data_IF_649051151275
#
_entry.id   IF_649051151275
#
_cell.length_a   1.000
_cell.length_b   1.000
_cell.length_c   1.000
_cell.angle_alpha   90.00
_cell.angle_beta   90.00
_cell.angle_gamma   90.00
#
_symmetry.space_group_name_H-M   'P 1'
#
loop_
_entity.id
_entity.type
_entity.pdbx_description
1 polymer ?
#
# COMPACT_ATOMS: atom_id res chain seq x y z
N UNK A 1 9.08 2.41 8.07
CA UNK A 1 8.48 1.76 7.90
C UNK A 1 8.41 1.19 6.50
N UNK A 2 8.75 0.06 5.76
CA UNK A 2 9.17 -0.43 4.28
C UNK A 2 8.19 0.12 3.69
N UNK A 3 7.18 -0.04 3.54
CA UNK A 3 5.81 0.63 2.50
C UNK A 3 5.75 2.00 2.49
N UNK A 4 6.57 2.89 3.60
CA UNK A 4 6.39 4.67 3.08
C UNK A 4 7.69 4.71 2.08
N UNK A 5 8.84 3.75 2.71
CA UNK A 5 10.14 3.64 1.94
C UNK A 5 10.18 3.55 0.50
N UNK A 6 9.26 2.24 0.27
CA UNK A 6 9.72 2.16 -1.26
C UNK A 6 8.47 3.26 -1.83
N UNK A 7 6.98 3.94 -1.42
CA UNK A 7 6.68 5.30 -2.08
C UNK A 7 7.33 6.06 -2.43
N UNK A 8 7.87 6.12 -0.89
CA UNK A 8 9.02 8.20 -1.13
C UNK A 8 10.22 7.36 -2.36
N UNK A 9 10.46 5.89 -2.88
CA UNK A 9 11.74 6.03 -3.86
C UNK A 9 11.26 5.68 -5.20
N UNK A 10 9.59 4.64 -5.40
CA UNK A 10 8.83 4.52 -6.35
C UNK A 10 7.79 5.14 -6.63
N UNK A 11 7.39 6.08 -6.06
CA UNK A 11 6.26 7.19 -6.07
C UNK A 11 4.96 6.40 -5.83
N UNK A 12 4.45 5.03 -5.81
CA UNK A 12 3.47 4.44 -5.50
C UNK A 12 3.52 3.18 -5.18
N UNK A 13 2.82 2.38 -4.67
CA UNK A 13 2.56 1.13 -4.02
C UNK A 13 1.53 0.08 -4.30
N UNK A 14 1.37 -1.01 -5.08
CA UNK A 14 0.01 -1.55 -5.51
C UNK A 14 0.08 -2.50 -3.96
N UNK A 15 -1.27 -2.92 -3.82
CA UNK A 15 -1.56 -3.90 -2.43
C UNK A 15 -0.87 -5.08 -3.01
N UNK A 16 -0.11 -5.93 -3.91
CA UNK A 16 0.21 -7.08 -3.98
C UNK A 16 2.13 -6.14 -3.59
N UNK A 17 2.40 -5.51 -3.96
CA UNK A 17 3.54 -5.20 -3.62
C UNK A 17 3.78 -5.29 -1.86
N UNK A 18 2.95 -4.25 -1.40
CA UNK A 18 2.77 -3.75 -0.37
C UNK A 18 2.88 -5.44 0.68
N UNK A 19 1.85 -6.52 0.26
CA UNK A 19 2.05 -7.62 0.81
C UNK A 19 2.96 -8.50 0.79
N UNK A 20 4.21 -8.41 -0.24
CA UNK A 20 5.38 -8.36 -0.28
C UNK A 20 6.01 -8.15 0.31
N UNK A 21 6.65 -7.30 0.28
CA UNK A 21 7.21 -6.19 1.29
C UNK A 21 6.92 -6.36 2.89
N UNK A 22 5.62 -6.73 3.16
CA UNK A 22 5.12 -6.49 4.39
C UNK A 22 4.99 -8.11 5.27
N UNK A 23 5.05 -8.90 4.32
CA UNK A 23 5.14 -10.30 4.34
C UNK A 23 3.58 -10.59 4.93
N UNK A 24 2.78 -10.56 4.04
CA UNK A 24 1.59 -10.84 4.25
C UNK A 24 1.39 -12.05 3.59
N UNK A 25 0.74 -12.79 3.71
CA UNK A 25 0.24 -14.11 2.65
C UNK A 25 -0.66 -13.81 1.99
N UNK A 26 -1.64 -12.93 1.97
CA UNK A 26 -2.13 -12.48 1.11
C UNK A 26 -2.75 -10.71 1.24
N UNK A 27 -3.13 -10.53 -0.44
CA UNK A 27 -3.52 -8.88 -0.14
C UNK A 27 -4.77 -8.37 0.59
N UNK A 28 -5.33 -9.33 1.46
CA UNK A 28 -6.87 -8.41 2.40
C UNK A 28 -5.70 -7.86 3.21
N UNK A 29 -4.55 -8.85 4.00
CA UNK A 29 -3.89 -8.58 5.19
C UNK A 29 -2.81 -6.99 4.76
N UNK A 30 -2.83 -6.88 3.73
CA UNK A 30 -1.74 -5.54 2.98
C UNK A 30 -2.83 -4.65 2.93
N UNK A 31 -3.96 -4.86 2.32
CA UNK A 31 -5.17 -3.49 2.21
C UNK A 31 -5.59 -2.94 3.50
N UNK A 32 -5.66 -3.74 4.52
CA UNK A 32 -6.11 -3.25 5.85
C UNK A 32 -4.72 -2.66 6.22
N UNK A 33 -3.69 -2.75 6.40
CA UNK A 33 -2.41 -2.08 6.71
C UNK A 33 -2.28 -0.88 5.79
N UNK A 34 -2.65 -0.35 4.47
CA UNK A 34 -2.79 0.25 3.72
C UNK A 34 -4.11 1.54 4.09
N UNK A 35 -4.67 0.81 4.40
CA UNK A 35 -6.09 1.60 4.71
C UNK A 35 -5.84 2.28 6.25
N UNK A 36 -5.81 1.51 6.87
CA UNK A 36 -4.86 2.00 8.30
C UNK A 36 -3.94 3.41 8.48
N UNK A 37 -3.26 3.61 7.12
CA UNK A 37 -2.10 4.53 6.49
C UNK A 37 -2.70 5.52 6.17
N UNK A 38 -3.92 5.12 5.13
CA UNK A 38 -4.92 6.20 4.98
C UNK A 38 -5.42 7.23 5.74
N UNK A 39 -6.22 6.00 6.91
CA UNK A 39 -6.75 6.60 7.88
C UNK A 39 -5.46 7.74 8.45
N UNK A 40 -4.92 7.27 8.43
CA UNK A 40 -3.37 8.40 9.65
C UNK A 40 -3.25 9.39 8.43
N UNK A 41 -3.54 9.19 7.50
CA UNK A 41 -3.20 10.76 6.55
C UNK A 41 -1.76 10.30 5.82
N UNK A 42 -1.27 8.70 6.11
CA UNK A 42 0.13 8.75 5.95
C UNK A 42 0.15 8.73 4.18
N UNK A 43 -0.65 8.00 3.80
CA UNK A 43 -0.83 7.62 2.45
C UNK A 43 -1.92 8.43 1.43
N UNK A 44 -2.23 8.79 0.68
CA UNK A 44 -3.65 8.47 -0.55
C UNK A 44 -3.74 6.77 -1.34
N UNK A 45 -5.25 6.68 -1.64
CA UNK A 45 -5.59 6.00 -2.71
C UNK A 45 -5.41 6.46 -4.13
N UNK A 46 -5.47 6.05 -4.93
CA UNK A 46 -5.62 6.55 -6.46
C UNK A 46 -6.14 5.21 -7.15
N UNK A 47 -6.88 5.52 -8.32
CA UNK A 47 -7.22 4.40 -8.88
C UNK A 47 -8.39 4.11 -8.61
N UNK A 48 -9.17 2.30 -9.19
CA UNK A 48 -9.76 1.80 -9.09
C UNK A 48 -9.81 0.45 -9.27
N UNK A 49 -9.79 -0.28 -8.67
CA UNK A 49 -10.08 -1.89 -8.81
C UNK A 49 -8.90 -2.63 -9.06
N UNK A 50 -8.36 -3.48 -9.85
CA UNK A 50 -7.02 -3.65 -9.75
C UNK A 50 -6.09 -2.61 -10.35
N UNK A 51 -6.29 -1.78 -10.95
CA UNK A 51 -5.06 -0.30 -11.34
C UNK A 51 -5.17 0.18 -9.84
N UNK A 52 -5.56 0.19 -8.57
CA UNK A 52 -5.42 1.19 -7.26
C UNK A 52 -4.12 0.69 -7.17
N UNK A 53 -3.75 1.81 -6.87
CA UNK A 53 -2.22 2.66 -6.28
C UNK A 53 -2.25 3.33 -5.44
N UNK A 54 -1.22 3.51 -4.30
CA UNK A 54 -1.28 4.28 -2.64
C UNK A 54 0.09 4.83 -3.02
N UNK A 55 -0.15 6.01 -2.98
CA UNK A 55 0.90 7.46 -2.54
C UNK A 55 1.39 7.75 -1.41
#
# INVERSE_FOLDING_TARGET
DKILEYIRQNGSISSQKAADIGGYKSKTGARKLLDKMIEKGLITKSGNGPATKYM
#
